data_IF_259910327526
#
_entry.id   IF_259910327526
#
_cell.length_a   1.000
_cell.length_b   1.000
_cell.length_c   1.000
_cell.angle_alpha   90.00
_cell.angle_beta   90.00
_cell.angle_gamma   90.00
#
_symmetry.space_group_name_H-M   'P 1'
#
loop_
_entity.id
_entity.type
_entity.pdbx_description
1 polymer ?
#
# COMPACT_ATOMS: atom_id res chain seq x y z
N UNK A 1 -55.92 23.95 -34.92
CA UNK A 1 -55.61 24.62 -35.93
C UNK A 1 -54.82 26.08 -35.82
N UNK A 2 -54.86 26.78 -34.73
CA UNK A 2 -53.92 28.22 -35.12
C UNK A 2 -52.56 28.00 -34.76
N UNK A 3 -52.15 26.78 -35.04
CA UNK A 3 -50.45 27.06 -34.90
C UNK A 3 -49.93 26.56 -36.15
N UNK A 4 -50.78 25.65 -37.23
CA UNK A 4 -50.51 25.64 -38.19
C UNK A 4 -50.31 26.80 -39.57
N UNK A 5 -51.52 27.22 -38.99
CA UNK A 5 -51.31 28.76 -39.84
C UNK A 5 -50.29 29.70 -39.69
N UNK A 6 -49.42 30.08 -38.31
CA UNK A 6 -48.39 30.54 -38.21
C UNK A 6 -47.25 30.15 -38.76
N UNK A 7 -46.86 29.06 -39.12
CA UNK A 7 -45.70 27.73 -39.42
C UNK A 7 -45.29 28.26 -40.56
N UNK A 8 -46.46 28.54 -41.51
CA UNK A 8 -46.62 28.47 -43.15
C UNK A 8 -46.07 29.89 -43.62
N UNK A 9 -47.01 31.17 -42.96
CA UNK A 9 -46.78 32.43 -43.01
C UNK A 9 -45.03 32.90 -42.99
N UNK A 10 -44.22 32.10 -41.94
CA UNK A 10 -42.81 32.49 -41.45
C UNK A 10 -42.02 31.75 -42.15
N UNK A 11 -42.49 30.10 -43.19
CA UNK A 11 -41.30 30.17 -43.76
C UNK A 11 -41.58 30.62 -45.39
N UNK A 12 -42.76 31.30 -45.89
CA UNK A 12 -42.72 31.41 -46.80
C UNK A 12 -42.07 33.06 -46.59
N UNK A 13 -41.40 33.59 -45.61
CA UNK A 13 -41.29 34.79 -45.44
C UNK A 13 -39.66 34.70 -45.59
N UNK A 14 -39.29 33.86 -44.99
CA UNK A 14 -38.03 33.36 -44.55
C UNK A 14 -37.48 32.79 -45.98
N UNK A 15 -38.32 32.40 -46.81
CA UNK A 15 -37.98 32.09 -48.76
C UNK A 15 -37.74 32.74 -49.55
N UNK A 16 -38.86 34.49 -48.99
CA UNK A 16 -38.41 35.27 -49.91
C UNK A 16 -37.14 36.51 -49.30
N UNK A 17 -36.95 36.36 -47.99
CA UNK A 17 -35.97 37.12 -47.82
C UNK A 17 -34.61 36.17 -47.98
N UNK A 18 -34.47 34.85 -48.38
CA UNK A 18 -33.13 34.38 -48.65
C UNK A 18 -32.97 34.26 -50.11
N UNK A 19 -33.67 35.22 -50.94
CA UNK A 19 -33.42 35.35 -52.65
C UNK A 19 -32.76 36.57 -52.66
N UNK A 20 -32.44 37.47 -51.64
CA UNK A 20 -31.60 38.19 -51.68
C UNK A 20 -29.95 38.38 -52.00
N UNK A 21 -29.14 38.19 -52.70
CA UNK A 21 -28.00 38.54 -52.50
C UNK A 21 -26.70 38.58 -51.33
N UNK A 22 -28.07 40.28 -51.16
CA UNK A 22 -26.88 40.79 -49.84
C UNK A 22 -27.38 40.07 -48.44
N UNK A 23 -28.79 38.90 -48.30
CA UNK A 23 -28.97 38.55 -47.48
C UNK A 23 -28.43 36.94 -47.01
N UNK A 24 -27.68 36.54 -48.14
CA UNK A 24 -26.94 35.35 -48.31
C UNK A 24 -25.83 35.31 -47.33
N UNK A 25 -25.17 36.55 -47.43
CA UNK A 25 -24.11 36.72 -46.48
C UNK A 25 -24.44 36.81 -45.17
N UNK A 26 -25.72 37.24 -44.71
CA UNK A 26 -25.97 37.58 -43.24
C UNK A 26 -26.06 36.20 -42.59
N UNK A 27 -27.16 35.44 -43.74
CA UNK A 27 -27.62 33.95 -43.18
C UNK A 27 -26.18 33.18 -42.98
N UNK A 28 -25.31 33.23 -44.00
CA UNK A 28 -24.22 32.26 -43.84
C UNK A 28 -23.17 32.98 -42.50
N UNK A 29 -22.94 33.83 -42.25
CA UNK A 29 -22.67 34.45 -41.01
C UNK A 29 -23.37 34.25 -39.68
N UNK A 30 -24.33 33.98 -39.97
CA UNK A 30 -25.66 33.79 -38.83
C UNK A 30 -25.50 31.85 -38.38
N UNK A 31 -25.49 31.34 -39.41
CA UNK A 31 -25.11 29.77 -39.47
C UNK A 31 -23.80 29.76 -39.24
N UNK A 32 -22.96 30.19 -39.31
CA UNK A 32 -21.14 29.94 -38.90
C UNK A 32 -21.15 30.29 -37.38
N UNK A 33 -21.91 31.31 -36.97
CA UNK A 33 -22.15 31.78 -35.33
C UNK A 33 -22.99 30.66 -34.88
N UNK A 34 -23.70 30.32 -35.20
CA UNK A 34 -25.04 29.17 -34.64
C UNK A 34 -24.07 27.78 -34.78
N UNK A 35 -23.30 27.68 -36.04
CA UNK A 35 -22.95 26.28 -35.83
C UNK A 35 -21.80 26.39 -34.90
N UNK A 36 -20.94 27.62 -34.65
CA UNK A 36 -19.65 27.39 -33.66
C UNK A 36 -20.42 27.76 -32.17
N UNK A 37 -21.50 28.31 -32.16
CA UNK A 37 -22.22 27.88 -30.51
C UNK A 37 -22.49 26.48 -30.46
N UNK A 38 -22.99 26.00 -31.26
CA UNK A 38 -23.11 24.82 -31.17
C UNK A 38 -22.03 23.47 -31.11
N UNK A 39 -20.82 23.95 -31.48
CA UNK A 39 -19.67 23.61 -31.67
C UNK A 39 -19.37 23.80 -30.16
N UNK A 40 -19.19 24.88 -29.79
CA UNK A 40 -18.70 25.53 -28.36
C UNK A 40 -19.74 24.75 -26.96
N UNK A 41 -21.10 24.49 -27.29
CA UNK A 41 -21.78 23.82 -26.09
C UNK A 41 -21.27 22.64 -26.46
N UNK A 42 -21.24 22.18 -27.45
CA UNK A 42 -20.53 20.42 -27.47
C UNK A 42 -19.43 20.49 -26.97
N UNK A 43 -18.52 21.56 -27.32
CA UNK A 43 -16.70 21.22 -26.68
C UNK A 43 -17.04 21.42 -24.99
N UNK A 44 -17.90 22.13 -24.69
CA UNK A 44 -18.46 22.68 -23.32
C UNK A 44 -19.38 21.34 -22.62
N UNK A 45 -19.91 21.20 -23.24
CA UNK A 45 -20.82 19.54 -22.45
C UNK A 45 -20.57 18.36 -22.70
N UNK A 46 -19.67 18.52 -23.87
CA UNK A 46 -18.99 17.15 -23.95
C UNK A 46 -17.28 17.12 -22.74
N UNK A 47 -16.82 18.49 -22.21
CA UNK A 47 -15.85 18.05 -21.59
C UNK A 47 -16.29 18.48 -20.07
N UNK A 48 -17.28 18.19 -19.85
CA UNK A 48 -17.67 17.77 -18.07
C UNK A 48 -16.88 16.90 -17.38
N UNK A 49 -15.97 17.17 -17.47
CA UNK A 49 -14.50 16.13 -16.38
C UNK A 49 -15.48 15.71 -15.17
N UNK A 50 -16.30 14.37 -14.97
CA UNK A 50 -16.70 14.24 -14.06
C UNK A 50 -15.92 14.34 -13.02
N UNK A 51 -16.83 14.92 -11.86
CA UNK A 51 -16.47 15.45 -10.63
C UNK A 51 -15.72 14.09 -9.58
N UNK A 52 -14.94 14.06 -8.79
CA UNK A 52 -14.21 12.97 -8.09
C UNK A 52 -15.76 12.53 -7.35
N UNK A 53 -16.27 13.25 -6.64
CA UNK A 53 -17.58 12.22 -6.32
C UNK A 53 -18.49 11.49 -7.06
N UNK A 54 -18.70 12.15 -8.77
CA UNK A 54 -19.37 10.91 -9.41
C UNK A 54 -18.28 9.61 -9.52
N UNK A 55 -17.06 9.85 -9.97
CA UNK A 55 -16.00 8.62 -10.22
C UNK A 55 -16.13 7.83 -9.09
N UNK A 56 -15.95 8.45 -7.42
CA UNK A 56 -16.13 7.37 -6.64
C UNK A 56 -17.57 7.02 -6.27
N UNK A 57 -18.28 7.31 -6.47
CA UNK A 57 -19.64 6.48 -6.77
C UNK A 57 -19.84 5.67 -7.97
N UNK A 58 -19.18 5.72 -8.88
CA UNK A 58 -19.11 4.93 -10.26
C UNK A 58 -18.65 3.21 -9.40
N UNK A 59 -17.26 3.90 -9.07
CA UNK A 59 -16.83 2.74 -8.35
C UNK A 59 -16.53 1.89 -7.35
N UNK A 60 -17.83 2.71 -6.29
CA UNK A 60 -18.39 2.11 -5.30
C UNK A 60 -19.55 1.02 -5.83
N UNK A 61 -19.79 1.52 -6.71
CA UNK A 61 -21.00 0.93 -7.43
C UNK A 61 -20.47 -0.09 -8.53
N UNK A 62 -19.53 -0.38 -8.82
CA UNK A 62 -18.56 -1.33 -9.87
C UNK A 62 -18.30 -2.47 -8.59
N UNK A 63 -17.87 -2.08 -7.44
CA UNK A 63 -17.33 -3.15 -6.48
C UNK A 63 -18.69 -3.40 -6.05
N UNK A 64 -19.56 -3.11 -5.60
CA UNK A 64 -20.48 -3.70 -5.49
C UNK A 64 -21.44 -4.61 -5.76
N UNK A 65 -21.63 -4.32 -7.59
CA UNK A 65 -22.18 -5.50 -8.16
C UNK A 65 -21.25 -6.19 -9.19
N UNK A 66 -20.11 -6.46 -8.83
CA UNK A 66 -18.73 -7.13 -8.83
C UNK A 66 -18.95 -8.47 -8.45
N UNK A 67 -19.46 -9.53 -9.40
CA UNK A 67 -19.57 -11.15 -9.03
C UNK A 67 -18.35 -11.79 -8.88
N UNK A 68 -17.26 -11.53 -10.13
CA UNK A 68 -15.75 -12.93 -10.03
C UNK A 68 -14.84 -11.84 -11.17
N UNK A 69 -13.97 -12.29 -10.70
CA UNK A 69 -12.99 -11.60 -11.71
C UNK A 69 -11.71 -12.29 -11.28
N UNK A 70 -11.06 -12.70 -12.47
CA UNK A 70 -9.58 -13.40 -12.21
C UNK A 70 -8.53 -12.41 -12.93
N UNK A 71 -7.25 -12.31 -12.39
CA UNK A 71 -6.48 -11.23 -12.88
C UNK A 71 -5.20 -11.70 -12.35
N UNK A 72 -3.82 -11.14 -12.38
CA UNK A 72 -2.55 -11.34 -11.95
C UNK A 72 -2.43 -10.20 -10.75
N UNK A 73 -2.17 -10.04 -9.81
CA UNK A 73 -2.09 -9.08 -8.84
C UNK A 73 -0.43 -8.97 -9.18
N UNK A 74 -0.25 -7.93 -9.30
CA UNK A 74 1.08 -7.14 -9.86
C UNK A 74 0.99 -6.10 -8.09
N UNK A 75 2.28 -6.48 -7.60
CA UNK A 75 2.62 -5.82 -6.35
C UNK A 75 4.07 -5.32 -6.84
N UNK A 76 4.28 -3.94 -6.18
CA UNK A 76 5.63 -3.23 -6.85
C UNK A 76 5.96 -2.65 -5.70
N UNK A 77 7.64 -2.08 -5.26
CA UNK A 77 7.61 -1.26 -3.88
C UNK A 77 9.07 -0.87 -4.89
N UNK A 78 8.88 1.04 -4.36
CA UNK A 78 10.24 1.55 -4.70
C UNK A 78 10.61 2.39 -3.40
N UNK A 79 11.94 2.80 -2.73
CA UNK A 79 12.22 3.28 -1.98
C UNK A 79 13.40 4.48 -2.47
N UNK A 80 12.74 5.83 -1.79
CA UNK A 80 13.54 6.83 -2.08
C UNK A 80 14.11 7.45 -3.13
N UNK A 81 12.65 7.44 -4.05
CA UNK A 81 12.76 8.06 -5.18
C UNK A 81 13.19 7.45 -6.98
N UNK A 82 13.80 5.99 -5.84
CA UNK A 82 13.86 5.07 -7.09
C UNK A 82 12.99 4.80 -7.99
N UNK A 83 13.19 4.16 -9.40
CA UNK A 83 12.24 3.87 -10.16
C UNK A 83 11.44 2.76 -9.76
N UNK A 84 10.27 2.42 -9.99
CA UNK A 84 9.55 0.99 -9.84
C UNK A 84 10.17 -0.44 -10.66
N UNK A 85 10.93 -0.99 -10.44
CA UNK A 85 11.42 -2.61 -11.58
C UNK A 85 10.70 -3.33 -11.40
N UNK A 86 10.45 -3.31 -12.70
CA UNK A 86 9.48 -4.58 -13.20
C UNK A 86 10.19 -6.44 -12.93
N UNK A 87 11.50 -6.67 -12.25
CA UNK A 87 11.98 -7.08 -12.48
C UNK A 87 11.58 -7.57 -10.34
N UNK A 88 11.38 -6.35 -9.95
CA UNK A 88 11.46 -6.78 -8.38
C UNK A 88 9.99 -6.81 -8.45
N UNK A 89 9.00 -6.68 -9.07
CA UNK A 89 7.44 -7.10 -8.90
C UNK A 89 7.14 -8.13 -8.33
N UNK A 90 6.19 -8.66 -7.50
CA UNK A 90 5.69 -9.87 -7.17
C UNK A 90 4.72 -9.63 -8.04
N UNK A 91 4.13 -11.09 -8.94
CA UNK A 91 3.21 -11.26 -9.91
C UNK A 91 2.54 -12.86 -8.98
N UNK A 92 1.32 -12.37 -8.38
CA UNK A 92 0.22 -14.00 -7.99
C UNK A 92 -0.94 -14.10 -8.81
N UNK A 93 -1.45 -15.15 -9.15
CA UNK A 93 -2.70 -15.24 -9.75
C UNK A 93 -3.97 -14.72 -8.90
N UNK A 94 -4.66 -13.97 -9.42
CA UNK A 94 -5.32 -13.43 -8.61
C UNK A 94 -7.33 -13.78 -8.98
N UNK A 95 -7.95 -14.31 -8.02
CA UNK A 95 -9.48 -14.46 -8.22
C UNK A 95 -10.08 -14.67 -6.91
N UNK A 96 -11.38 -13.31 -7.61
CA UNK A 96 -12.31 -12.88 -6.44
C UNK A 96 -13.52 -13.68 -6.71
N UNK A 97 -14.58 -13.47 -6.30
CA UNK A 97 -15.81 -14.11 -6.07
C UNK A 97 -16.26 -13.57 -5.01
N UNK A 98 -17.59 -12.80 -5.18
CA UNK A 98 -18.76 -12.50 -4.36
C UNK A 98 -20.07 -13.32 -4.29
N UNK A 99 -20.53 -13.92 -3.34
CA UNK A 99 -21.48 -14.83 -3.49
C UNK A 99 -22.80 -14.25 -2.03
N UNK A 100 -23.93 -13.57 -2.86
CA UNK A 100 -25.02 -13.40 -1.43
C UNK A 100 -25.34 -14.26 -1.21
N UNK A 101 -25.61 -15.22 -0.21
CA UNK A 101 -26.26 -16.21 0.76
C UNK A 101 -27.17 -15.25 1.79
N UNK A 102 -28.72 -16.29 2.24
CA UNK A 102 -29.52 -15.98 3.02
C UNK A 102 -28.84 -15.22 4.50
N UNK A 103 -27.43 -15.56 4.63
CA UNK A 103 -27.22 -15.51 6.00
C UNK A 103 -25.74 -14.30 5.55
N UNK A 104 -25.56 -13.79 4.45
CA UNK A 104 -25.11 -12.29 3.93
C UNK A 104 -23.92 -12.58 2.57
N UNK A 105 -23.34 -11.63 2.65
CA UNK A 105 -22.40 -11.74 1.47
C UNK A 105 -20.77 -12.69 1.58
N UNK A 106 -20.62 -13.55 0.96
CA UNK A 106 -19.47 -13.38 1.16
C UNK A 106 -18.28 -13.77 -0.29
N UNK A 107 -17.02 -13.23 0.65
CA UNK A 107 -16.26 -13.14 -0.14
C UNK A 107 -15.25 -14.24 -0.33
N UNK A 108 -14.84 -14.70 -1.76
CA UNK A 108 -13.85 -16.02 -1.79
C UNK A 108 -12.41 -15.40 -2.92
N UNK A 109 -11.21 -15.25 -2.19
CA UNK A 109 -10.34 -14.77 -3.24
C UNK A 109 -9.09 -15.80 -3.03
N UNK A 110 -8.04 -15.81 -3.71
CA UNK A 110 -6.99 -16.96 -3.97
C UNK A 110 -6.32 -17.28 -2.48
N UNK A 111 -6.54 -16.04 -2.00
CA UNK A 111 -5.93 -15.97 -0.28
C UNK A 111 -6.82 -16.00 0.69
N UNK A 112 -8.50 -15.46 -0.18
CA UNK A 112 -9.39 -15.62 1.15
C UNK A 112 -10.59 -16.41 0.46
N UNK A 113 -10.73 -18.12 1.63
CA UNK A 113 -11.53 -19.01 0.93
C UNK A 113 -12.88 -19.19 2.12
N UNK A 114 -14.16 -18.83 2.05
CA UNK A 114 -15.46 -18.90 3.08
C UNK A 114 -14.71 -18.88 4.29
N UNK A 115 -14.25 -17.41 4.51
CA UNK A 115 -13.63 -16.93 6.20
C UNK A 115 -12.14 -17.82 6.02
N UNK A 116 -11.56 -18.04 5.18
CA UNK A 116 -10.06 -18.24 5.70
C UNK A 116 -9.27 -17.37 5.09
N UNK A 117 -8.05 -16.96 5.10
CA UNK A 117 -6.61 -16.65 4.85
C UNK A 117 -5.55 -17.72 4.43
N UNK A 118 -5.19 -17.63 2.96
CA UNK A 118 -4.40 -18.71 2.85
C UNK A 118 -3.08 -17.74 2.42
N UNK A 119 -1.85 -17.88 3.17
CA UNK A 119 -0.93 -17.03 2.72
C UNK A 119 -0.01 -18.03 1.98
N UNK A 120 0.52 -17.67 0.68
CA UNK A 120 1.21 -18.75 -0.28
C UNK A 120 2.69 -17.95 0.22
N UNK A 121 3.84 -19.04 0.19
CA UNK A 121 4.81 -19.00 0.34
C UNK A 121 5.45 -19.05 -0.75
N UNK A 122 6.36 -18.33 -1.39
CA UNK A 122 7.02 -18.68 -2.51
C UNK A 122 8.04 -19.93 -2.89
N UNK A 123 7.93 -20.61 -1.73
CA UNK A 123 8.40 -21.97 -1.53
C UNK A 123 7.39 -23.01 -1.70
N UNK A 124 7.61 -24.22 -3.01
CA UNK A 124 6.56 -25.00 -3.52
C UNK A 124 6.30 -25.76 -2.17
N UNK A 125 6.93 -26.04 -1.36
CA UNK A 125 6.53 -26.98 -0.06
C UNK A 125 5.98 -26.40 1.16
N UNK A 126 5.48 -25.03 1.52
CA UNK A 126 4.94 -24.32 2.25
C UNK A 126 3.76 -23.57 2.08
N UNK A 127 2.38 -24.37 1.87
CA UNK A 127 1.47 -23.62 2.06
C UNK A 127 0.45 -23.94 3.39
N UNK A 128 0.92 -22.36 3.57
CA UNK A 128 0.39 -21.89 5.22
C UNK A 128 -0.93 -21.35 5.17
N UNK A 129 -2.24 -22.17 5.41
CA UNK A 129 -3.30 -21.97 5.62
C UNK A 129 -3.74 -21.02 6.60
N UNK A 130 -3.82 -19.68 7.56
CA UNK A 130 -4.75 -19.51 8.19
C UNK A 130 -6.43 -19.32 7.83
N UNK A 131 -6.82 -20.08 9.19
CA UNK A 131 -8.46 -20.02 8.87
C UNK A 131 -8.57 -18.69 9.86
N UNK A 132 -9.08 -17.31 9.91
CA UNK A 132 -9.44 -16.64 10.40
C UNK A 132 -11.14 -16.49 10.13
N UNK A 133 -11.97 -16.79 11.10
CA UNK A 133 -13.19 -16.97 10.79
C UNK A 133 -13.94 -15.27 10.62
N UNK A 134 -14.25 -15.44 9.29
CA UNK A 134 -15.09 -13.67 8.94
C UNK A 134 -16.50 -13.96 9.30
N UNK A 135 -16.70 -13.62 10.37
CA UNK A 135 -18.55 -13.22 10.62
C UNK A 135 -18.81 -12.43 9.37
N UNK A 136 -20.15 -12.25 9.02
CA UNK A 136 -20.55 -11.60 8.19
C UNK A 136 -20.48 -9.83 8.68
N UNK A 137 -19.64 -9.17 7.96
CA UNK A 137 -19.33 -7.84 8.45
C UNK A 137 -17.89 -7.80 9.11
N UNK A 138 -16.95 -9.08 9.00
CA UNK A 138 -15.52 -9.29 9.47
C UNK A 138 -14.90 -8.35 8.22
N UNK A 139 -13.25 -8.09 8.87
CA UNK A 139 -12.18 -7.17 7.97
C UNK A 139 -11.96 -7.99 6.84
N UNK A 140 -12.57 -7.50 5.45
CA UNK A 140 -11.33 -8.06 4.34
C UNK A 140 -10.17 -7.66 4.36
N UNK A 141 -8.98 -8.25 3.85
CA UNK A 141 -7.75 -8.19 3.47
C UNK A 141 -7.17 -7.84 2.31
N UNK A 142 -8.16 -8.65 1.01
CA UNK A 142 -7.81 -8.89 0.04
C UNK A 142 -7.77 -7.37 -0.61
N UNK A 143 -7.28 -7.34 -2.36
CA UNK A 143 -7.19 -5.96 -3.03
C UNK A 143 -8.40 -5.34 -3.21
N UNK A 144 -9.39 -5.90 -3.51
CA UNK A 144 -10.65 -4.75 -3.26
C UNK A 144 -11.16 -4.49 -1.89
N UNK A 145 -11.01 -5.11 -1.35
CA UNK A 145 -10.60 -4.65 0.34
C UNK A 145 -10.50 -3.70 0.60
N UNK A 146 -9.07 -3.38 0.25
CA UNK A 146 -8.07 -2.62 0.14
C UNK A 146 -8.74 -0.80 -0.30
N UNK A 147 -9.47 -1.44 -1.64
CA UNK A 147 -9.57 -0.43 -2.51
C UNK A 147 -11.13 0.70 -2.20
N UNK A 148 -11.92 -0.73 -1.22
CA UNK A 148 -13.09 -0.15 -0.96
C UNK A 148 -12.85 0.72 0.34
N UNK A 149 -11.88 0.66 1.25
CA UNK A 149 -11.38 1.45 2.55
C UNK A 149 -10.77 2.78 2.01
N UNK A 150 -9.94 2.98 0.78
CA UNK A 150 -9.68 3.98 0.45
C UNK A 150 -10.89 5.38 -0.95
N UNK A 151 -11.87 4.05 -1.41
CA UNK A 151 -13.03 5.06 -1.81
C UNK A 151 -13.88 5.34 -0.25
N UNK A 152 -14.09 4.52 0.39
CA UNK A 152 -14.99 5.09 2.05
C UNK A 152 -14.66 6.34 2.53
N UNK A 153 -12.76 6.63 2.23
CA UNK A 153 -12.54 7.24 2.81
C UNK A 153 -12.37 8.72 1.91
N UNK A 154 -12.06 8.67 0.59
CA UNK A 154 -12.27 9.68 -0.23
C UNK A 154 -14.02 10.25 -0.10
N UNK A 155 -14.71 9.16 0.00
CA UNK A 155 -15.86 9.96 0.09
C UNK A 155 -16.24 10.75 0.89
N UNK A 156 -16.19 10.03 2.27
CA UNK A 156 -16.02 10.91 3.54
C UNK A 156 -15.45 12.32 3.55
N UNK A 157 -14.52 12.35 2.88
CA UNK A 157 -13.43 13.93 2.61
C UNK A 157 -14.43 14.35 1.36
N UNK A 158 -14.61 14.08 0.54
CA UNK A 158 -15.50 14.47 -0.34
C UNK A 158 -17.06 15.48 0.21
N UNK A 159 -17.51 14.74 1.35
CA UNK A 159 -19.10 14.58 1.79
C UNK A 159 -18.49 16.00 3.12
N UNK A 160 -17.29 16.41 3.09
CA UNK A 160 -16.93 17.67 4.01
C UNK A 160 -16.83 16.77 5.50
N UNK A 161 -17.12 15.69 5.43
CA UNK A 161 -17.16 15.04 7.16
C UNK A 161 -14.87 15.18 6.93
N UNK A 162 -15.02 16.43 8.68
CA UNK A 162 -13.85 15.99 8.57
C UNK A 162 -13.09 14.90 9.40
N UNK A 163 -12.41 13.89 8.71
CA UNK A 163 -11.36 12.67 9.46
C UNK A 163 -10.69 13.41 10.86
N UNK A 164 -11.47 12.92 11.58
CA UNK A 164 -11.60 13.46 12.87
C UNK A 164 -10.41 12.25 13.66
N UNK A 165 -9.14 12.17 12.87
CA UNK A 165 -8.10 11.81 13.32
C UNK A 165 -7.15 12.81 14.12
N UNK A 166 -8.53 13.70 14.86
CA UNK A 166 -7.48 14.73 15.60
C UNK A 166 -7.13 13.38 17.10
N UNK A 167 -5.59 13.09 16.77
CA UNK A 167 -5.28 13.05 17.77
C UNK A 167 -5.72 13.90 19.46
N UNK A 168 -6.06 13.77 20.09
CA UNK A 168 -6.21 14.65 21.31
C UNK A 168 -5.13 15.59 21.98
N UNK A 169 -4.14 15.61 21.08
CA UNK A 169 -2.88 16.03 21.11
C UNK A 169 -2.30 17.20 20.39
N UNK A 170 -2.33 18.23 20.80
CA UNK A 170 -2.04 19.72 19.87
C UNK A 170 -0.88 19.18 19.16
N UNK A 171 -0.13 18.77 19.27
CA UNK A 171 1.25 18.23 18.78
C UNK A 171 0.89 17.71 17.15
N UNK A 172 -0.41 17.65 16.92
CA UNK A 172 -0.69 16.70 15.40
C UNK A 172 -1.36 17.34 14.24
N UNK A 173 -0.91 17.87 13.03
CA UNK A 173 -2.02 18.81 12.43
C UNK A 173 -1.94 17.96 11.00
N UNK A 174 -2.80 17.54 10.50
CA UNK A 174 -3.49 16.59 9.70
C UNK A 174 -4.76 17.59 8.40
N UNK A 175 -4.23 17.90 7.10
CA UNK A 175 -4.72 18.64 6.06
C UNK A 175 -4.56 16.88 5.09
N UNK A 176 -5.99 16.87 4.86
CA UNK A 176 -6.64 15.78 4.02
C UNK A 176 -7.29 16.23 2.87
N UNK A 177 -6.99 15.69 1.66
CA UNK A 177 -8.13 16.24 0.18
C UNK A 177 -8.34 15.10 -0.66
N UNK A 178 -8.96 15.33 -1.53
CA UNK A 178 -9.20 14.51 -2.53
C UNK A 178 -9.26 15.69 -4.31
N UNK A 179 -8.38 15.16 -4.76
CA UNK A 179 -8.28 16.00 -6.25
C UNK A 179 -8.39 14.93 -7.19
N UNK A 180 -8.82 15.56 -8.27
CA UNK A 180 -9.03 14.86 -9.49
C UNK A 180 -7.99 14.81 -10.41
N UNK A 181 -7.18 13.93 -10.38
CA UNK A 181 -5.88 14.14 -11.72
C UNK A 181 -6.09 13.80 -12.74
N UNK A 182 -5.24 14.15 -13.77
CA UNK A 182 -5.58 14.00 -15.15
C UNK A 182 -6.33 12.58 -15.57
N UNK A 183 -6.48 12.34 -16.40
CA UNK A 183 -7.00 10.73 -17.09
C UNK A 183 -6.03 10.59 -17.39
N UNK A 184 -5.68 9.32 -17.82
CA UNK A 184 -4.48 8.34 -17.70
C UNK A 184 -4.86 6.75 -18.68
N UNK A 185 -3.98 6.72 -19.83
CA UNK A 185 -4.01 4.91 -20.39
C UNK A 185 -2.85 3.97 -19.70
N UNK A 186 -3.72 3.17 -18.77
CA UNK A 186 -3.01 2.41 -17.52
C UNK A 186 -3.81 0.67 -18.42
N UNK A 187 -2.33 -0.11 -18.94
CA UNK A 187 -2.26 -1.08 -19.47
C UNK A 187 -3.29 -1.59 -20.71
N UNK A 188 -3.17 -0.40 -21.47
CA UNK A 188 -4.80 0.04 -22.31
C UNK A 188 -5.82 0.68 -22.54
N UNK A 189 -5.99 0.82 -21.00
CA UNK A 189 -7.58 1.18 -20.31
C UNK A 189 -7.29 2.39 -20.44
N UNK A 190 -8.29 3.06 -20.80
CA UNK A 190 -8.38 4.51 -20.20
C UNK A 190 -9.14 4.67 -18.77
N UNK A 191 -8.65 5.35 -18.11
CA UNK A 191 -8.54 5.64 -16.46
C UNK A 191 -9.38 7.10 -15.79
N UNK A 192 -9.91 7.08 -15.08
CA UNK A 192 -9.91 8.27 -14.48
C UNK A 192 -8.46 7.81 -12.96
N UNK A 193 -8.38 9.24 -12.70
CA UNK A 193 -7.14 9.24 -12.19
C UNK A 193 -8.04 10.05 -10.50
N UNK A 194 -7.99 9.31 -9.37
CA UNK A 194 -8.08 10.39 -8.37
C UNK A 194 -6.86 9.87 -7.19
N UNK A 195 -6.81 11.12 -6.76
CA UNK A 195 -5.45 11.20 -5.81
C UNK A 195 -6.13 11.81 -3.86
N UNK A 196 -6.06 10.96 -2.89
CA UNK A 196 -6.07 11.32 -1.77
C UNK A 196 -4.68 11.48 -1.64
N UNK A 197 -4.64 12.98 -0.77
CA UNK A 197 -3.72 13.61 -0.30
C UNK A 197 -3.66 13.58 1.37
N UNK A 198 -2.21 13.38 2.03
CA UNK A 198 -2.76 13.46 3.69
C UNK A 198 -1.46 14.26 4.24
N UNK A 199 -1.14 15.19 4.33
CA UNK A 199 -0.02 15.52 4.61
C UNK A 199 -0.25 15.84 6.30
N UNK A 200 0.47 15.53 7.03
CA UNK A 200 0.97 15.25 8.49
C UNK A 200 2.13 16.31 9.21
N UNK A 201 1.69 16.93 9.97
CA UNK A 201 2.54 17.56 10.47
C UNK A 201 2.94 17.49 12.03
N UNK A 202 3.65 17.05 12.63
CA UNK A 202 4.13 16.46 13.80
C UNK A 202 5.18 17.25 14.65
N UNK A 203 4.70 17.94 15.72
CA UNK A 203 5.64 18.73 16.83
C UNK A 203 5.26 18.39 18.17
N UNK A 204 6.61 18.02 18.01
CA UNK A 204 6.51 16.42 19.76
C UNK A 204 5.93 18.09 20.75
N UNK A 205 4.65 17.24 21.26
CA UNK A 205 4.52 17.98 21.93
C UNK A 205 5.48 17.50 23.54
N UNK A 206 5.14 18.61 24.80
CA UNK A 206 5.30 17.57 26.26
C UNK A 206 5.03 16.66 26.65
N UNK A 207 4.97 15.70 25.66
CA UNK A 207 4.50 14.09 26.01
C UNK A 207 5.06 14.06 27.52
N UNK A 208 4.43 13.38 28.65
CA UNK A 208 4.73 12.90 30.01
C UNK A 208 5.63 11.26 29.82
N UNK A 209 5.05 11.10 28.32
CA UNK A 209 5.90 9.60 28.04
C UNK A 209 7.97 10.07 27.80
N UNK A 210 8.36 9.27 28.59
CA UNK A 210 10.30 9.77 28.80
C UNK A 210 10.57 8.64 27.63
N UNK A 211 10.10 7.85 27.58
CA UNK A 211 10.77 6.97 26.47
C UNK A 211 10.50 7.31 25.00
N UNK A 212 9.52 8.49 24.93
CA UNK A 212 9.51 8.97 23.91
C UNK A 212 10.07 10.48 23.58
N UNK A 213 10.49 11.28 24.39
CA UNK A 213 11.50 12.21 24.49
C UNK A 213 12.74 12.09 24.62
N UNK A 214 13.50 11.17 24.79
CA UNK A 214 14.75 10.30 24.64
C UNK A 214 15.06 10.59 23.14
N UNK A 215 14.27 9.68 22.50
CA UNK A 215 13.86 9.19 20.45
C UNK A 215 14.31 10.46 20.22
N UNK A 216 13.06 11.63 20.20
CA UNK A 216 12.36 12.29 19.30
C UNK A 216 13.22 13.62 19.33
N UNK A 217 14.13 13.56 18.52
CA UNK A 217 15.43 14.90 18.61
C UNK A 217 15.10 15.93 17.10
N UNK A 218 13.44 16.23 16.94
CA UNK A 218 13.19 16.90 16.13
C UNK A 218 12.22 18.35 16.48
N UNK A 219 12.22 19.23 16.38
CA UNK A 219 11.58 20.07 16.53
C UNK A 219 10.05 20.07 15.58
N UNK A 220 10.06 19.64 14.31
CA UNK A 220 8.82 19.85 13.59
C UNK A 220 9.43 18.40 12.48
N UNK A 221 8.65 17.45 11.97
CA UNK A 221 8.65 16.37 11.03
C UNK A 221 6.95 16.16 10.40
N UNK A 222 7.45 16.96 8.88
CA UNK A 222 5.94 16.47 8.20
C UNK A 222 5.92 15.10 7.45
N UNK A 223 4.94 14.61 7.17
CA UNK A 223 4.39 13.51 6.26
C UNK A 223 3.57 14.05 5.12
N UNK A 224 4.15 13.81 3.91
CA UNK A 224 3.23 14.21 2.63
C UNK A 224 2.96 12.92 2.30
N UNK A 225 1.83 12.18 2.31
CA UNK A 225 1.24 10.98 1.87
C UNK A 225 0.23 10.94 0.61
N UNK A 226 0.43 10.10 -0.15
CA UNK A 226 -0.34 10.21 -1.68
C UNK A 226 -0.58 8.92 -1.81
N UNK A 227 -2.50 8.65 -2.03
CA UNK A 227 -3.00 7.41 -2.29
C UNK A 227 -3.61 7.68 -3.89
N UNK A 228 -3.11 6.99 -4.73
CA UNK A 228 -3.63 6.73 -6.12
C UNK A 228 -4.61 6.37 -6.91
N UNK A 229 -6.06 6.16 -6.89
CA UNK A 229 -6.79 5.37 -7.75
C UNK A 229 -6.63 5.51 -9.05
N UNK A 230 -7.14 4.17 -10.07
CA UNK A 230 -7.05 4.17 -11.25
C UNK A 230 -8.22 3.78 -11.56
N UNK A 231 -9.59 4.15 -11.92
CA UNK A 231 -10.55 3.56 -11.78
C UNK A 231 -11.02 3.75 -13.80
N UNK A 232 -11.15 2.48 -14.08
CA UNK A 232 -11.04 2.16 -15.50
C UNK A 232 -12.74 2.44 -16.20
N UNK A 233 -12.43 3.31 -16.87
CA UNK A 233 -13.77 3.82 -17.64
C UNK A 233 -14.96 3.37 -17.86
N UNK A 234 -14.63 2.59 -18.40
CA UNK A 234 -16.19 1.36 -19.26
C UNK A 234 -16.58 0.24 -18.10
N UNK A 235 -15.41 -0.32 -17.07
CA UNK A 235 -16.03 -0.93 -16.00
C UNK A 235 -16.12 -0.54 -14.69
N UNK A 236 -15.92 0.47 -14.78
CA UNK A 236 -15.77 1.38 -13.44
C UNK A 236 -15.04 0.72 -12.50
N UNK A 237 -14.06 -0.21 -12.55
CA UNK A 237 -13.23 -0.99 -11.52
C UNK A 237 -12.17 -0.37 -11.42
N UNK A 238 -11.78 -0.20 -10.35
CA UNK A 238 -10.48 0.14 -9.60
C UNK A 238 -9.16 -0.64 -9.99
N UNK A 239 -8.69 -0.66 -10.75
CA UNK A 239 -7.31 -1.62 -11.40
C UNK A 239 -5.94 -1.17 -11.11
N UNK A 240 -5.82 0.15 -10.55
CA UNK A 240 -4.78 0.41 -9.61
C UNK A 240 -4.66 1.30 -8.60
N UNK A 241 -3.92 0.76 -7.69
CA UNK A 241 -3.32 1.67 -6.03
C UNK A 241 -1.86 1.82 -5.85
N UNK A 242 -1.85 2.73 -5.73
CA UNK A 242 -0.71 3.32 -5.18
C UNK A 242 -0.49 3.97 -4.02
N UNK A 243 0.15 4.10 -2.39
CA UNK A 243 0.47 4.49 -1.52
C UNK A 243 2.44 5.42 -1.75
N UNK A 244 2.25 6.37 -1.49
CA UNK A 244 3.63 7.39 -2.11
C UNK A 244 3.97 8.51 -0.75
N UNK A 245 5.16 8.35 0.13
CA UNK A 245 4.93 8.59 0.88
C UNK A 245 6.12 9.66 0.79
N UNK A 246 6.44 10.89 1.30
CA UNK A 246 7.89 11.62 1.22
C UNK A 246 7.80 12.57 2.60
N UNK A 247 8.33 13.43 3.39
CA UNK A 247 8.84 14.23 4.24
C UNK A 247 10.32 14.50 4.38
N UNK A 248 9.48 15.59 5.35
CA UNK A 248 11.59 16.30 6.05
C UNK A 248 11.38 16.16 7.24
N UNK A 249 12.14 15.58 8.08
CA UNK A 249 12.82 16.42 9.25
C UNK A 249 13.39 17.86 9.52
N UNK A 250 12.83 18.91 10.71
CA UNK A 250 13.71 20.21 10.43
C UNK A 250 14.54 20.27 9.88
N UNK A 251 13.06 20.19 8.19
CA UNK A 251 14.16 21.00 6.83
C UNK A 251 15.35 20.04 6.38
N UNK A 252 15.29 18.75 6.92
CA UNK A 252 16.19 17.74 5.83
C UNK A 252 15.07 16.76 5.95
N UNK A 253 15.46 16.03 4.53
CA UNK A 253 14.49 15.39 3.75
C UNK A 253 14.52 13.92 3.97
N UNK A 254 13.40 13.10 4.48
CA UNK A 254 13.79 11.96 5.11
C UNK A 254 13.19 11.01 3.51
N UNK A 255 14.14 10.07 3.31
CA UNK A 255 13.49 8.80 2.74
C UNK A 255 11.94 8.61 2.44
N UNK A 256 11.32 8.61 0.97
CA UNK A 256 9.98 8.08 0.81
C UNK A 256 9.93 6.69 0.68
N UNK A 257 8.59 5.85 0.55
CA UNK A 257 8.64 5.18 -0.30
C UNK A 257 7.45 4.95 -1.47
N UNK A 258 7.22 4.34 -2.51
CA UNK A 258 6.23 4.02 -2.95
C UNK A 258 5.89 2.53 -3.09
N UNK A 259 4.68 1.99 -2.96
CA UNK A 259 4.17 0.89 -2.97
C UNK A 259 3.02 0.97 -4.01
N UNK A 260 2.73 -0.16 -4.85
CA UNK A 260 1.76 0.11 -5.95
C UNK A 260 1.32 -1.06 -6.06
N UNK A 261 0.03 -1.57 -6.88
CA UNK A 261 -0.74 -2.43 -6.53
C UNK A 261 -1.63 -2.66 -7.79
N UNK A 262 -1.69 -3.88 -8.67
CA UNK A 262 -2.54 -3.33 -9.98
C UNK A 262 -2.96 -4.90 -10.82
N UNK A 263 -3.97 -4.86 -11.67
CA UNK A 263 -4.68 -5.71 -11.90
C UNK A 263 -4.21 -5.94 -13.15
N UNK A 264 -3.55 -7.21 -13.53
CA UNK A 264 -2.87 -7.36 -15.32
C UNK A 264 -3.47 -8.77 -15.44
N UNK A 265 -4.12 -8.81 -16.99
CA UNK A 265 -4.76 -9.35 -17.50
C UNK A 265 -6.50 -9.85 -16.93
N UNK A 266 -6.75 -8.83 -16.46
CA UNK A 266 -8.50 -8.75 -15.79
C UNK A 266 -9.26 -9.08 -16.54
N UNK A 267 -10.21 -10.24 -16.01
CA UNK A 267 -11.25 -10.96 -17.38
C UNK A 267 -12.20 -10.76 -16.26
N UNK A 268 -13.57 -10.95 -16.40
CA UNK A 268 -14.84 -10.69 -15.50
C UNK A 268 -15.43 -11.60 -16.21
N UNK A 269 -15.56 -13.00 -15.70
CA UNK A 269 -16.49 -14.29 -15.80
C UNK A 269 -16.45 -15.07 -14.59
N UNK A 270 -17.54 -16.07 -14.64
CA UNK A 270 -18.22 -16.46 -13.70
C UNK A 270 -16.50 -17.74 -13.55
N UNK A 271 -16.11 -18.43 -12.07
CA UNK A 271 -15.27 -18.87 -11.83
C UNK A 271 -15.64 -19.71 -10.53
N UNK A 272 -15.65 -21.04 -10.66
CA UNK A 272 -16.25 -22.03 -10.06
C UNK A 272 -15.50 -22.11 -8.88
N UNK A 273 -16.22 -22.53 -7.84
CA UNK A 273 -15.65 -22.91 -6.27
C UNK A 273 -14.41 -23.64 -6.28
N UNK A 274 -14.88 -24.50 -6.89
CA UNK A 274 -13.45 -25.43 -6.90
C UNK A 274 -11.68 -24.23 -6.68
N UNK A 275 -12.52 -23.30 -8.05
CA UNK A 275 -10.85 -22.77 -7.86
C UNK A 275 -10.51 -21.90 -6.48
N UNK A 276 -11.30 -21.73 -5.82
CA UNK A 276 -10.81 -21.38 -4.75
C UNK A 276 -10.34 -22.37 -3.93
N UNK A 277 -10.18 -23.71 -3.98
CA UNK A 277 -10.12 -24.47 -2.92
C UNK A 277 -8.69 -25.34 -3.59
N UNK A 278 -6.81 -25.14 -2.70
CA UNK A 278 -6.34 -25.20 -3.13
C UNK A 278 -5.70 -26.80 -3.12
N UNK A 279 -5.46 -27.23 -4.48
CA UNK A 279 -5.30 -29.00 -4.92
C UNK A 279 -4.85 -29.62 -3.42
N UNK A 280 -3.75 -29.21 -2.64
CA UNK A 280 -2.68 -29.89 -1.48
C UNK A 280 -3.63 -29.23 0.07
N UNK A 281 -4.77 -29.38 0.06
CA UNK A 281 -5.52 -28.57 1.33
C UNK A 281 -4.91 -29.14 2.24
N UNK A 282 -4.55 -30.49 1.98
CA UNK A 282 -3.83 -31.48 3.23
C UNK A 282 -2.22 -31.00 3.98
N UNK A 283 -2.03 -30.31 3.13
CA UNK A 283 -0.35 -29.50 3.43
C UNK A 283 -0.70 -27.70 4.17
N UNK A 284 -2.05 -27.96 4.33
CA UNK A 284 -2.47 -26.72 4.64
C UNK A 284 -2.46 -26.31 6.85
N UNK A 285 -1.83 -25.10 7.13
CA UNK A 285 -2.00 -25.39 8.67
C UNK A 285 -3.18 -24.83 8.92
N UNK A 286 -4.26 -25.09 9.39
CA UNK A 286 -5.29 -23.95 9.98
C UNK A 286 -4.76 -22.95 11.61
N UNK A 287 -5.20 -22.24 11.58
CA UNK A 287 -5.23 -21.22 12.61
C UNK A 287 -6.43 -20.64 13.11
N UNK A 288 -6.49 -20.66 13.68
CA UNK A 288 -8.09 -19.20 14.50
C UNK A 288 -7.98 -18.30 14.58
N UNK A 289 -6.66 -17.64 14.28
CA UNK A 289 -6.52 -15.91 14.07
C UNK A 289 -5.25 -16.03 13.39
N UNK A 290 -5.02 -14.81 12.88
CA UNK A 290 -3.58 -14.31 12.41
C UNK A 290 -2.57 -14.05 13.21
N UNK A 291 -3.31 -13.81 14.75
CA UNK A 291 -2.02 -13.94 16.00
C UNK A 291 -1.38 -15.47 16.20
N UNK A 292 -2.42 -16.64 15.98
CA UNK A 292 -2.20 -17.59 16.20
C UNK A 292 -1.34 -18.09 14.93
N UNK A 293 -1.61 -17.51 13.90
CA UNK A 293 -0.21 -18.07 13.04
C UNK A 293 1.07 -17.49 13.07
N UNK A 294 1.26 -16.03 13.57
CA UNK A 294 2.19 -15.27 13.77
C UNK A 294 2.67 -14.74 15.30
N UNK A 295 2.75 -16.66 15.68
CA UNK A 295 3.45 -16.86 17.57
C UNK A 295 4.20 -15.98 17.29
N UNK A 296 4.53 -15.30 18.35
CA UNK A 296 5.06 -14.17 18.84
C UNK A 296 6.39 -15.40 19.57
N UNK A 297 7.50 -14.78 19.06
CA UNK A 297 8.60 -15.29 19.95
C UNK A 297 8.92 -14.43 21.09
N UNK A 298 8.89 -15.25 22.31
CA UNK A 298 9.04 -14.76 23.65
C UNK A 298 11.02 -14.89 24.01
N UNK A 299 11.00 -14.08 25.37
CA UNK A 299 12.03 -14.15 25.62
C UNK A 299 11.93 -15.26 26.64
N UNK A 300 13.29 -16.05 26.46
CA UNK A 300 13.25 -17.57 26.79
C UNK A 300 12.88 -19.03 25.61
N UNK A 301 12.18 -18.20 24.62
CA UNK A 301 11.68 -19.20 23.61
C UNK A 301 12.85 -19.42 22.90
N UNK A 302 12.86 -20.54 22.29
CA UNK A 302 14.38 -21.23 21.42
C UNK A 302 14.16 -19.81 20.04
N UNK A 303 15.09 -19.41 19.63
CA UNK A 303 14.86 -18.77 18.21
C UNK A 303 14.90 -19.71 17.13
N UNK A 304 13.97 -19.54 15.96
CA UNK A 304 13.77 -19.99 14.85
C UNK A 304 15.41 -20.41 14.30
N UNK A 305 14.88 -21.75 13.44
CA UNK A 305 16.06 -21.64 12.55
C UNK A 305 16.13 -20.64 11.38
N UNK A 306 17.54 -20.53 10.98
CA UNK A 306 17.52 -19.15 9.99
C UNK A 306 18.82 -19.88 9.32
N UNK A 307 18.65 -19.74 8.21
CA UNK A 307 20.01 -19.64 7.78
C UNK A 307 20.19 -18.31 6.43
N UNK A 308 21.04 -17.09 6.69
CA UNK A 308 20.64 -15.75 5.84
C UNK A 308 22.36 -15.65 5.33
N UNK A 309 22.33 -14.97 4.11
CA UNK A 309 23.39 -14.28 3.22
C UNK A 309 23.82 -13.20 3.60
N UNK A 310 24.98 -12.54 3.78
CA UNK A 310 25.26 -11.35 3.83
C UNK A 310 25.38 -10.97 2.34
N UNK A 311 24.46 -9.62 1.84
CA UNK A 311 24.84 -9.29 0.34
C UNK A 311 25.98 -8.70 -0.40
N UNK A 312 26.88 -8.56 0.69
CA UNK A 312 27.59 -7.91 0.48
C UNK A 312 29.06 -8.82 0.38
N UNK A 313 29.55 -10.02 1.45
CA UNK A 313 30.31 -10.76 1.29
C UNK A 313 29.71 -12.14 0.57
N UNK A 314 28.60 -12.79 0.77
CA UNK A 314 28.45 -14.02 0.33
C UNK A 314 28.18 -14.68 1.74
N UNK A 315 28.91 -14.19 3.00
CA UNK A 315 28.84 -14.99 4.15
C UNK A 315 28.02 -15.84 4.43
N UNK A 316 27.17 -16.70 5.05
CA UNK A 316 26.40 -17.72 5.46
C UNK A 316 26.47 -17.77 7.16
N UNK A 317 25.56 -17.03 7.72
CA UNK A 317 24.65 -17.13 9.10
C UNK A 317 23.90 -17.80 9.42
N UNK A 318 24.04 -19.33 10.18
CA UNK A 318 22.71 -20.26 10.88
C UNK A 318 23.01 -19.88 11.93
N UNK A 319 22.15 -21.01 12.68
CA UNK A 319 21.35 -21.23 14.25
C UNK A 319 23.45 -21.55 14.22
N UNK A 320 23.63 -22.99 13.78
CA UNK A 320 24.75 -23.61 13.92
C UNK A 320 26.08 -23.00 13.61
N UNK A 321 26.35 -21.64 12.89
CA UNK A 321 27.98 -21.17 12.12
C UNK A 321 27.73 -20.19 13.44
N UNK A 322 26.54 -19.92 14.75
CA UNK A 322 26.67 -19.03 15.21
C UNK A 322 26.58 -19.01 16.81
N UNK A 323 26.65 -21.00 17.12
CA UNK A 323 26.56 -20.97 17.97
C UNK A 323 27.43 -21.05 19.25
N UNK A 324 27.30 -20.64 20.13
CA UNK A 324 28.23 -19.77 21.71
C UNK A 324 28.01 -18.54 21.17
N UNK A 325 27.57 -17.66 20.21
CA UNK A 325 27.54 -16.00 20.29
C UNK A 325 26.50 -15.74 20.72
N UNK A 326 26.17 -14.18 21.05
CA UNK A 326 25.17 -13.71 21.46
C UNK A 326 25.04 -12.86 20.05
N UNK A 327 23.85 -12.92 19.34
CA UNK A 327 23.35 -12.25 17.94
C UNK A 327 22.19 -11.51 18.49
N UNK A 328 22.65 -10.18 17.57
CA UNK A 328 21.57 -9.17 17.59
C UNK A 328 20.77 -8.82 16.38
N UNK A 329 19.61 -9.23 16.22
CA UNK A 329 19.07 -9.32 15.32
C UNK A 329 18.05 -8.49 15.00
N UNK A 330 18.62 -7.44 13.79
CA UNK A 330 17.47 -6.23 13.16
C UNK A 330 16.53 -6.72 12.34
N UNK A 331 15.53 -6.49 12.41
CA UNK A 331 14.63 -6.67 11.36
C UNK A 331 14.07 -5.46 10.47
N UNK A 332 14.27 -5.26 9.24
CA UNK A 332 13.90 -4.39 8.08
C UNK A 332 13.22 -4.69 6.95
N UNK A 333 12.74 -3.55 6.02
CA UNK A 333 12.21 -3.81 4.88
C UNK A 333 12.37 -2.93 3.99
N UNK A 334 12.04 -2.82 2.43
CA UNK A 334 11.51 -1.90 2.16
C UNK A 334 10.93 -0.89 1.76
N UNK A 335 11.00 0.46 2.12
CA UNK A 335 10.44 1.51 2.85
C UNK A 335 10.30 2.20 3.95
N UNK A 336 11.04 1.05 5.08
CA UNK A 336 10.97 1.40 6.05
C UNK A 336 11.81 2.81 6.47
N UNK A 337 10.82 3.61 6.58
CA UNK A 337 11.36 4.95 7.20
C UNK A 337 11.96 4.77 8.49
N UNK A 338 11.48 4.19 10.16
CA UNK A 338 11.82 3.88 10.72
C UNK A 338 13.35 3.47 10.98
N UNK A 339 13.34 2.24 9.92
CA UNK A 339 14.95 1.57 10.09
C UNK A 339 15.90 2.67 9.36
N UNK A 340 15.40 3.10 8.30
CA UNK A 340 16.57 4.10 7.87
C UNK A 340 16.93 5.13 9.44
N UNK A 341 16.12 5.68 9.50
CA UNK A 341 16.24 6.69 10.88
C UNK A 341 17.30 6.15 12.26
N UNK A 342 16.92 4.60 12.49
CA UNK A 342 17.57 3.70 13.39
C UNK A 342 19.04 3.46 13.20
N UNK A 343 19.22 3.58 11.38
CA UNK A 343 20.65 2.98 11.42
C UNK A 343 21.75 3.72 12.08
N UNK A 344 21.74 4.84 11.94
CA UNK A 344 22.92 5.95 12.68
C UNK A 344 23.34 5.65 13.70
N UNK A 345 21.90 4.73 14.70
CA UNK A 345 22.43 4.99 16.10
C UNK A 345 22.59 3.20 15.99
N UNK A 346 22.13 2.04 15.34
CA UNK A 346 22.58 1.05 14.97
C UNK A 346 24.02 1.04 14.50
N UNK A 347 24.37 1.97 13.73
CA UNK A 347 26.13 1.85 13.43
C UNK A 347 27.15 1.82 14.55
N UNK A 348 26.52 3.28 15.59
CA UNK A 348 27.15 3.50 16.72
C UNK A 348 27.28 2.54 18.10
N UNK A 349 25.91 1.55 18.14
CA UNK A 349 26.16 0.65 18.93
C UNK A 349 26.80 -0.82 18.56
N UNK A 350 26.54 -1.05 16.79
CA UNK A 350 27.94 -1.96 16.39
C UNK A 350 29.18 -1.24 16.69
N UNK A 351 29.59 -0.39 16.11
CA UNK A 351 30.61 0.48 16.32
C UNK A 351 31.43 0.40 18.17
N UNK A 352 30.46 0.35 18.62
CA UNK A 352 30.94 0.25 20.63
C UNK A 352 31.19 -1.12 21.26
N UNK A 353 30.62 -1.98 19.96
CA UNK A 353 30.46 -3.18 20.47
C UNK A 353 31.53 -4.59 20.17
N UNK A 354 31.40 -4.02 18.05
CA UNK A 354 32.25 -4.95 17.37
C UNK A 354 33.41 -6.29 17.66
N UNK A 355 34.16 -5.15 18.91
CA UNK A 355 34.99 -5.81 19.36
C UNK A 355 34.86 -6.79 20.53
N UNK A 356 33.82 -7.21 20.76
CA UNK A 356 32.99 -8.51 21.79
C UNK A 356 33.58 -9.57 20.77
N UNK A 357 33.83 -10.42 21.19
CA UNK A 357 34.05 -11.51 20.09
C UNK A 357 33.02 -12.88 20.11
N UNK A 358 32.25 -12.58 21.31
CA UNK A 358 30.59 -13.47 21.41
C UNK A 358 29.70 -12.70 20.73
N UNK A 359 29.86 -11.55 20.31
CA UNK A 359 28.78 -10.77 19.77
C UNK A 359 28.69 -10.28 18.41
N UNK A 360 27.55 -10.61 17.81
CA UNK A 360 27.39 -10.72 16.13
C UNK A 360 26.50 -9.78 16.15
N UNK A 361 26.14 -8.52 15.08
CA UNK A 361 25.23 -7.92 14.30
C UNK A 361 25.06 -8.57 13.31
N UNK A 362 23.20 -8.89 12.97
CA UNK A 362 23.26 -9.38 11.75
C UNK A 362 21.91 -8.10 11.17
N UNK A 363 21.62 -7.71 10.47
CA UNK A 363 20.58 -7.12 9.92
C UNK A 363 19.78 -8.23 9.05
N UNK A 364 18.28 -8.59 9.11
CA UNK A 364 17.25 -9.20 8.36
C UNK A 364 16.34 -8.83 7.33
N UNK A 365 16.52 -8.41 6.48
CA UNK A 365 15.77 -7.56 5.29
C UNK A 365 14.54 -8.47 4.60
N UNK A 366 13.25 -8.13 4.90
CA UNK A 366 12.69 -8.40 3.92
C UNK A 366 12.69 -7.66 2.12
N UNK A 367 14.06 -8.06 1.62
CA UNK A 367 14.17 -6.85 0.61
C UNK A 367 14.43 -7.57 -0.59
N UNK A 368 15.51 -7.73 -2.21
CA UNK A 368 15.49 -8.11 -2.75
C UNK A 368 17.01 -7.98 -2.69
N UNK A 369 17.76 -8.87 -2.96
CA UNK A 369 19.69 -8.51 -2.91
C UNK A 369 19.73 -7.51 -3.28
N UNK A 370 19.63 -6.77 -4.93
CA UNK A 370 19.65 -5.28 -5.20
C UNK A 370 19.55 -4.20 -4.57
N UNK A 371 18.14 -4.55 -3.90
CA UNK A 371 17.30 -3.48 -2.71
C UNK A 371 19.08 -3.21 -1.55
N UNK A 372 18.87 -4.31 -1.12
CA UNK A 372 19.84 -4.46 0.17
C UNK A 372 21.11 -4.08 -0.27
N UNK A 373 21.94 -4.20 -0.96
CA UNK A 373 22.97 -3.75 -1.24
C UNK A 373 22.92 -2.18 -1.46
N UNK A 374 21.84 -2.06 -2.42
CA UNK A 374 21.38 0.13 -2.01
C UNK A 374 21.04 0.75 -1.14
N UNK A 375 21.02 -0.34 0.35
CA UNK A 375 20.53 0.34 1.31
C UNK A 375 21.87 0.43 2.05
N UNK A 376 22.68 -0.81 1.85
CA UNK A 376 24.22 -0.83 2.45
C UNK A 376 24.78 0.19 2.21
N UNK A 377 24.63 0.78 0.86
CA UNK A 377 25.68 1.32 0.30
C UNK A 377 25.28 3.28 1.03
N UNK A 378 23.84 3.16 0.94
CA UNK A 378 23.17 4.44 1.01
C UNK A 378 22.93 5.00 2.64
N UNK A 379 23.13 3.92 3.27
CA UNK A 379 22.34 4.39 4.65
C UNK A 379 23.85 4.05 5.47
N UNK A 380 25.11 3.61 4.88
CA UNK A 380 26.15 2.98 5.25
C UNK A 380 26.36 2.06 6.98
N UNK A 381 25.46 1.25 6.37
CA UNK A 381 25.44 -0.42 7.19
C UNK A 381 26.76 -0.39 7.52
N UNK A 382 27.05 -0.98 9.02
CA UNK A 382 28.40 -1.48 9.49
C UNK A 382 28.49 -2.24 10.00
N UNK A 383 27.62 -3.26 10.05
CA UNK A 383 27.27 -4.68 10.01
C UNK A 383 26.70 -5.12 9.16
N UNK A 384 26.47 -6.87 9.02
CA UNK A 384 26.24 -7.37 7.90
C UNK A 384 24.68 -7.65 7.37
N UNK A 385 24.40 -7.07 6.30
CA UNK A 385 22.93 -7.09 5.52
C UNK A 385 22.52 -7.95 5.20
N UNK A 386 21.50 -8.81 5.40
CA UNK A 386 20.70 -9.92 4.73
C UNK A 386 19.73 -10.22 4.24
N UNK A 387 19.32 -10.79 3.06
CA UNK A 387 17.83 -10.87 2.84
C UNK A 387 17.52 -12.50 3.40
N UNK A 388 15.71 -11.94 3.60
CA UNK A 388 14.88 -13.09 4.36
C UNK A 388 13.31 -13.22 3.12
N UNK A 389 12.59 -13.67 3.27
CA UNK A 389 11.35 -13.56 2.73
C UNK A 389 10.28 -13.89 3.88
N UNK A 390 9.27 -13.31 3.86
CA UNK A 390 7.87 -13.55 5.00
C UNK A 390 7.64 -13.81 6.17
N UNK A 391 8.19 -15.09 5.42
CA UNK A 391 7.78 -16.55 6.48
C UNK A 391 9.24 -16.23 7.65
N UNK A 392 10.30 -16.06 7.46
CA UNK A 392 11.04 -15.69 8.57
C UNK A 392 10.70 -14.32 9.05
N UNK A 393 9.93 -13.58 8.83
CA UNK A 393 9.24 -12.62 9.50
C UNK A 393 8.47 -13.23 10.72
N UNK A 394 7.35 -14.10 9.75
CA UNK A 394 6.39 -14.54 10.46
C UNK A 394 7.06 -15.65 11.92
N UNK A 395 8.07 -16.56 11.34
CA UNK A 395 8.68 -17.41 12.49
C UNK A 395 9.11 -16.75 13.75
N UNK A 396 9.64 -15.66 13.62
CA UNK A 396 9.99 -14.59 14.84
C UNK A 396 8.86 -13.82 15.33
N UNK A 397 7.81 -13.94 14.88
CA UNK A 397 6.50 -13.53 15.15
C UNK A 397 6.84 -11.82 14.94
N UNK A 398 7.84 -11.09 14.23
CA UNK A 398 7.73 -9.86 13.61
C UNK A 398 6.55 -9.47 13.20
N UNK A 399 5.78 -8.07 13.54
CA UNK A 399 4.43 -7.69 12.70
C UNK A 399 4.89 -5.96 12.32
N UNK A 400 5.77 -5.73 13.01
CA UNK A 400 6.04 -4.35 12.44
C UNK A 400 7.50 -4.16 12.69
N UNK A 401 7.95 -2.89 11.97
CA UNK A 401 9.21 -2.62 11.85
C UNK A 401 10.01 -1.48 12.16
N UNK A 402 11.16 -1.09 12.70
CA UNK A 402 12.28 -1.88 13.28
C UNK A 402 11.99 -2.55 14.03
N UNK A 403 12.19 -4.13 14.54
CA UNK A 403 11.93 -4.89 15.44
C UNK A 403 13.73 -5.57 15.60
N UNK A 404 13.90 -5.89 16.76
CA UNK A 404 15.03 -6.23 17.68
C UNK A 404 14.68 -7.91 18.54
N UNK A 405 15.85 -8.66 17.60
CA UNK A 405 16.04 -9.75 18.70
C UNK A 405 17.24 -9.58 19.51
N UNK A 406 17.48 -10.01 20.86
CA UNK A 406 18.77 -10.20 21.21
C UNK A 406 19.06 -12.37 21.27
N UNK A 407 19.64 -12.80 20.98
CA UNK A 407 19.59 -14.42 20.82
C UNK A 407 21.13 -14.69 21.52
N UNK A 408 21.05 -15.32 22.72
CA UNK A 408 21.68 -15.93 23.73
C UNK A 408 22.64 -17.36 22.97
N UNK A 409 23.51 -17.21 23.56
CA UNK A 409 24.81 -18.54 23.39
C UNK A 409 24.13 -19.75 23.09
N UNK A 410 23.01 -20.25 23.67
CA UNK A 410 22.29 -21.19 23.92
C UNK A 410 21.10 -21.35 22.59
N UNK A 411 20.61 -20.60 21.93
CA UNK A 411 20.08 -20.39 20.79
C UNK A 411 18.79 -19.66 21.60
N UNK A 412 18.44 -19.34 23.00
CA UNK A 412 17.66 -18.61 23.33
C UNK A 412 17.25 -17.78 23.60
N UNK A 413 16.42 -16.92 23.05
CA UNK A 413 15.99 -15.17 23.29
C UNK A 413 16.09 -14.49 24.28
N UNK A 414 16.93 -13.83 24.72
CA UNK A 414 17.56 -13.15 25.52
C UNK A 414 17.00 -11.74 26.12
N UNK A 415 16.29 -11.18 24.73
CA UNK A 415 15.88 -9.82 24.51
C UNK A 415 15.17 -9.76 23.34
N UNK A 416 13.82 -8.62 23.85
CA UNK A 416 13.03 -7.95 22.74
C UNK A 416 12.90 -6.93 22.85
N UNK A 417 14.40 -6.25 22.08
CA UNK A 417 13.84 -4.35 22.33
C UNK A 417 13.27 -3.95 21.82
N UNK A 418 12.00 -3.07 22.13
CA UNK A 418 11.06 -2.55 21.30
C UNK A 418 11.87 -1.09 20.30
N UNK A 419 12.71 -0.78 20.82
CA UNK A 419 13.70 0.38 20.49
C UNK A 419 15.24 -0.14 20.38
N UNK A 420 16.37 0.91 19.58
CA UNK A 420 17.46 0.66 19.68
C UNK A 420 17.97 1.20 20.66
N UNK A 421 16.91 2.20 21.49
CA UNK A 421 17.72 2.35 23.20
C UNK A 421 17.79 1.39 24.08
N UNK A 422 16.37 0.76 24.18
CA UNK A 422 16.14 -0.77 24.80
C UNK A 422 17.35 -1.71 24.39
N UNK A 423 18.00 -1.98 23.47
CA UNK A 423 18.67 -2.57 22.93
C UNK A 423 19.85 -2.31 22.86
N UNK A 424 20.34 -0.46 23.33
CA UNK A 424 21.26 -0.50 23.70
C UNK A 424 21.18 -0.44 25.11
N UNK A 425 20.87 -0.39 26.23
CA UNK A 425 20.69 -0.48 27.27
C UNK A 425 20.80 -1.91 28.29
N UNK A 426 19.96 -2.45 27.19
CA UNK A 426 20.40 -4.41 27.70
C UNK A 426 21.70 -4.96 27.41
N UNK A 427 22.22 -4.53 26.27
CA UNK A 427 23.63 -4.56 25.57
C UNK A 427 25.00 -4.17 26.74
N UNK A 428 24.26 -2.68 27.13
CA UNK A 428 25.46 -2.24 28.64
C UNK A 428 25.02 -2.97 29.64
N UNK A 429 23.82 -2.88 30.19
CA UNK A 429 23.74 -4.15 31.31
C UNK A 429 24.05 -5.38 31.34
N UNK A 430 24.18 -5.68 30.12
CA UNK A 430 24.93 -7.85 30.03
C UNK A 430 26.30 -7.50 29.56
N UNK A 431 26.53 -6.93 29.20
CA UNK A 431 28.37 -6.59 29.03
C UNK A 431 29.01 -5.69 30.10
N UNK A 432 28.38 -4.84 30.81
CA UNK A 432 29.31 -3.92 31.97
C UNK A 432 29.02 -4.60 33.03
N UNK A 433 28.33 -5.84 33.28
CA UNK A 433 28.50 -6.66 34.75
C UNK A 433 29.73 -7.00 35.06
#
# INVERSE_FOLDING_TARGET
MIWEAASFRGAAFFCCYLLKPENIFYLCIMMKNVLFCILMIYVVCGCRSQQPQEIVRLAVKSLDELQSVSAVLVSNAAFDGAELSDELASRIPFLFKQVVRDSGTYFFTFEQIDNRVFYRNDQPDMLLGTRIPVEPGAKRYDYFARIQEELDLMQQILDGKKLREVASDSSRIVDVWVERAPDTLFNGQDCYVLKRHNDVTLIPSKSNNESWKANVRYKVMHSYNTYALFIEKHTGLPVYWSYTNSGDQDGRKIPGNRNTEFLENMELKDIPDSCFYPAQADKIRYVASFDEFVQEVKVGDEAPAYELTDVMTGKVYSNASLQGKIVVMQFTSTGCVGCVLAQPWMNKLYDRWKEQPELVFLCAGLLSEKDAKIQVEKYEFAYPMTTCNQAFFWSFGVQAIPSYYVIGKDNQVLARPQSHIDLKNFLDSYFNK
#
